data_IF_603253683306
#
_entry.id   IF_603253683306
#
_cell.length_a   1.000
_cell.length_b   1.000
_cell.length_c   1.000
_cell.angle_alpha   90.00
_cell.angle_beta   90.00
_cell.angle_gamma   90.00
#
_symmetry.space_group_name_H-M   'P 1'
#
loop_
_entity.id
_entity.type
_entity.pdbx_description
1 polymer ?
#
# COMPACT_ATOMS: atom_id res chain seq x y z
N UNK A 1 -1.33 17.78 -18.02
CA UNK A 1 -0.77 17.37 -16.12
C UNK A 1 -1.70 16.53 -15.91
N UNK A 2 -1.96 15.23 -16.32
CA UNK A 2 -2.85 13.99 -15.82
C UNK A 2 -2.15 12.73 -16.05
N UNK A 3 -1.18 12.38 -15.48
CA UNK A 3 -0.79 11.16 -14.67
C UNK A 3 -0.07 10.99 -13.38
N UNK A 4 -1.42 10.65 -12.54
CA UNK A 4 -1.18 10.28 -11.12
C UNK A 4 -1.19 9.22 -10.80
N UNK A 5 -0.06 9.13 -10.05
CA UNK A 5 0.67 7.92 -9.98
C UNK A 5 -0.70 7.01 -8.94
N UNK A 6 -1.35 6.43 -9.46
CA UNK A 6 -2.85 5.73 -9.70
C UNK A 6 -2.31 4.32 -8.61
N UNK A 7 -1.96 4.51 -7.25
CA UNK A 7 -1.85 3.61 -6.12
C UNK A 7 -3.41 3.14 -6.30
N UNK A 8 -3.91 2.23 -6.90
CA UNK A 8 -5.21 1.78 -6.42
C UNK A 8 -5.71 1.80 -4.76
N UNK A 9 -6.60 2.47 -4.05
CA UNK A 9 -7.11 2.68 -2.82
C UNK A 9 -8.52 2.02 -3.46
N UNK A 10 -8.96 0.97 -4.00
CA UNK A 10 -9.95 0.55 -3.42
C UNK A 10 -11.59 0.76 -3.10
N UNK A 11 -11.49 2.25 -2.46
CA UNK A 11 -12.58 2.27 -1.57
C UNK A 11 -14.14 2.40 -2.68
N UNK A 12 -14.39 1.36 -2.79
CA UNK A 12 -15.71 0.67 -3.64
C UNK A 12 -16.86 1.35 -2.71
N UNK A 13 -17.63 2.36 -2.67
CA UNK A 13 -18.61 2.42 -2.33
C UNK A 13 -19.71 1.92 -1.25
N UNK A 14 -19.72 2.71 0.15
CA UNK A 14 -21.59 2.81 0.89
C UNK A 14 -22.35 3.81 1.12
N UNK A 15 -23.15 3.58 -0.51
CA UNK A 15 -24.53 4.23 -1.01
C UNK A 15 -25.23 4.23 0.94
N UNK A 16 -25.86 4.99 1.08
CA UNK A 16 -26.56 5.83 2.41
C UNK A 16 -27.87 4.45 2.10
N UNK A 17 -28.08 3.98 2.58
CA UNK A 17 -29.89 3.57 3.42
C UNK A 17 -29.94 3.49 4.82
N UNK A 18 -30.26 4.39 5.14
CA UNK A 18 -30.85 4.52 6.41
C UNK A 18 -32.60 3.13 6.76
N UNK A 19 -32.06 2.84 8.11
CA UNK A 19 -33.24 1.91 7.77
C UNK A 19 -33.71 2.50 9.23
N UNK A 20 -34.49 2.54 10.37
CA UNK A 20 -34.63 2.60 11.47
C UNK A 20 -34.32 2.23 12.46
N UNK A 21 -33.94 2.39 13.78
CA UNK A 21 -33.92 1.59 14.97
C UNK A 21 -35.10 0.95 15.65
N UNK A 22 -34.52 -0.64 15.37
CA UNK A 22 -35.22 -0.98 16.98
C UNK A 22 -34.28 -1.76 17.77
N UNK A 23 -34.32 -0.91 19.19
CA UNK A 23 -33.60 -1.23 20.18
C UNK A 23 -33.95 -2.19 21.18
N UNK A 24 -33.22 -3.57 21.33
CA UNK A 24 -32.79 -4.31 23.19
C UNK A 24 -32.01 -5.67 23.12
N UNK A 25 -32.20 -5.78 24.18
CA UNK A 25 -30.13 -5.80 24.59
C UNK A 25 -29.71 -7.39 24.46
N UNK A 26 -28.92 -7.17 23.92
CA UNK A 26 -27.97 -9.00 23.76
C UNK A 26 -26.49 -7.97 24.41
N UNK A 27 -26.40 -8.26 25.73
CA UNK A 27 -24.93 -8.54 26.68
C UNK A 27 -24.37 -9.75 25.85
N UNK A 28 -23.93 -9.05 24.88
CA UNK A 28 -22.37 -9.59 24.37
C UNK A 28 -21.27 -8.69 24.20
N UNK A 29 -21.07 -8.46 25.82
CA UNK A 29 -19.32 -7.77 25.55
C UNK A 29 -18.38 -8.75 24.65
N UNK A 30 -18.74 -8.00 23.12
CA UNK A 30 -17.82 -7.98 22.13
C UNK A 30 -16.82 -7.54 22.85
N UNK A 31 -16.07 -8.54 23.22
CA UNK A 31 -14.59 -8.76 23.53
C UNK A 31 -14.27 -7.86 21.85
N UNK A 32 -14.50 -7.11 21.47
CA UNK A 32 -13.01 -6.16 20.54
C UNK A 32 -11.72 -6.84 20.89
N UNK A 33 -11.81 -7.81 20.85
CA UNK A 33 -10.24 -8.91 20.39
C UNK A 33 -9.65 -7.61 20.22
N UNK A 34 -8.43 -7.29 20.92
CA UNK A 34 -7.36 -6.62 20.22
C UNK A 34 -7.35 -7.67 18.99
N UNK A 35 -7.43 -6.92 17.61
CA UNK A 35 -7.38 -7.71 16.26
C UNK A 35 -6.05 -7.69 15.85
N UNK A 36 -5.57 -8.78 16.55
CA UNK A 36 -3.97 -8.79 16.72
C UNK A 36 -3.64 -8.92 14.98
N UNK A 37 -2.98 -8.04 14.80
CA UNK A 37 -2.46 -8.26 13.16
C UNK A 37 -2.17 -9.52 12.40
N UNK A 38 -2.75 -9.29 12.29
CA UNK A 38 -2.54 -10.83 10.92
C UNK A 38 -1.41 -11.13 10.45
N UNK A 39 -0.39 -12.52 10.68
CA UNK A 39 0.73 -12.68 10.55
C UNK A 39 1.48 -12.18 9.27
N UNK A 40 0.45 -12.17 7.86
CA UNK A 40 0.74 -11.79 6.61
C UNK A 40 0.61 -9.95 6.37
N UNK A 41 -0.48 -9.41 7.06
CA UNK A 41 -0.09 -7.99 7.39
C UNK A 41 0.96 -7.37 7.96
N UNK A 42 1.45 -7.99 9.26
CA UNK A 42 2.54 -7.15 9.70
C UNK A 42 3.98 -7.60 8.85
N UNK A 43 3.87 -8.96 8.73
CA UNK A 43 5.08 -9.26 7.37
C UNK A 43 5.17 -8.21 5.77
N UNK A 44 3.59 -7.84 5.40
CA UNK A 44 3.77 -6.69 4.46
C UNK A 44 3.71 -5.50 4.97
N UNK A 45 3.16 -5.22 6.24
CA UNK A 45 3.97 -3.78 7.11
C UNK A 45 5.21 -3.70 7.10
N UNK A 46 5.96 -4.66 7.31
CA UNK A 46 7.09 -4.23 7.26
C UNK A 46 8.53 -4.08 6.36
N UNK A 47 8.03 -4.96 5.11
CA UNK A 47 8.76 -4.70 4.21
C UNK A 47 8.07 -3.25 3.66
N UNK A 48 7.24 -3.12 3.74
CA UNK A 48 6.29 -1.58 3.30
C UNK A 48 7.43 -0.67 4.30
N UNK A 49 7.08 -0.57 5.37
CA UNK A 49 7.88 0.52 6.46
C UNK A 49 9.38 0.23 6.26
N UNK A 50 10.05 -1.04 5.50
CA UNK A 50 11.30 -0.46 5.39
C UNK A 50 11.79 -0.06 3.90
N UNK A 51 11.13 0.04 3.10
CA UNK A 51 11.08 0.09 1.62
C UNK A 51 11.05 1.89 1.96
N UNK A 52 9.84 2.05 2.41
CA UNK A 52 9.71 3.88 2.26
C UNK A 52 10.66 4.74 3.42
N UNK A 53 10.82 4.05 4.29
CA UNK A 53 12.08 4.59 4.89
C UNK A 53 13.43 4.81 3.90
N UNK A 54 13.80 3.60 3.21
CA UNK A 54 15.00 3.13 2.33
C UNK A 54 15.05 4.56 1.20
N UNK A 55 13.58 4.83 0.99
CA UNK A 55 13.17 5.66 -0.40
C UNK A 55 13.38 7.04 0.00
N UNK A 56 12.95 7.06 1.58
CA UNK A 56 13.00 8.59 1.85
C UNK A 56 14.63 8.96 2.74
N UNK A 57 15.59 7.96 2.84
CA UNK A 57 17.06 8.14 3.08
C UNK A 57 17.54 8.47 1.76
N UNK A 58 16.81 7.71 0.69
CA UNK A 58 17.52 8.10 -0.76
C UNK A 58 17.63 9.38 -1.09
N UNK A 59 16.22 10.14 -0.99
CA UNK A 59 16.13 11.03 -1.63
C UNK A 59 16.83 12.14 -0.47
N UNK A 60 16.98 11.95 0.47
CA UNK A 60 17.84 12.63 1.69
C UNK A 60 19.05 12.57 0.92
N UNK A 61 19.73 11.44 0.08
CA UNK A 61 21.47 12.04 -0.83
C UNK A 61 20.94 13.21 -1.51
N UNK A 62 22.03 13.94 -2.43
CA UNK A 62 22.35 15.23 -2.52
C UNK A 62 22.40 14.88 -4.16
N UNK A 63 23.26 13.58 -4.21
CA UNK A 63 23.78 13.06 -4.60
C UNK A 63 22.93 12.20 -5.99
N UNK A 64 22.37 12.23 -7.34
CA UNK A 64 21.03 11.49 -7.96
C UNK A 64 21.97 10.24 -8.43
N UNK A 65 23.13 10.45 -8.69
CA UNK A 65 23.59 8.98 -8.96
C UNK A 65 23.46 7.90 -8.00
N UNK A 66 23.75 8.54 -7.18
CA UNK A 66 23.88 7.73 -5.39
C UNK A 66 22.40 7.31 -5.24
N UNK A 67 21.29 8.23 -5.20
CA UNK A 67 19.80 8.26 -5.30
C UNK A 67 19.63 7.36 -6.07
N UNK A 68 19.72 7.09 -7.36
CA UNK A 68 19.10 5.54 -8.32
C UNK A 68 19.96 4.24 -7.69
N UNK A 69 21.11 4.44 -7.26
CA UNK A 69 21.64 3.06 -6.96
C UNK A 69 21.04 2.72 -5.79
N UNK A 70 20.79 3.83 -4.88
CA UNK A 70 20.21 3.14 -3.68
C UNK A 70 18.43 2.79 -4.30
N UNK A 71 17.70 3.57 -4.92
CA UNK A 71 16.18 3.13 -5.56
C UNK A 71 16.41 1.98 -5.63
N UNK A 72 16.98 1.78 -7.31
CA UNK A 72 17.06 -0.09 -7.79
C UNK A 72 17.64 -0.60 -6.93
N UNK A 73 17.99 -0.48 -5.73
CA UNK A 73 18.67 -1.80 -4.78
C UNK A 73 17.49 -2.11 -3.66
N UNK A 74 16.50 -0.77 -3.34
CA UNK A 74 15.45 -0.62 -2.57
C UNK A 74 14.35 -1.51 -3.45
N UNK A 75 13.96 -1.56 -5.20
CA UNK A 75 12.72 -1.94 -5.50
C UNK A 75 13.61 -3.26 -5.34
N UNK A 76 14.65 -3.88 -5.83
CA UNK A 76 14.96 -5.43 -5.83
C UNK A 76 15.31 -6.21 -4.33
N UNK A 77 15.41 -5.23 -3.42
CA UNK A 77 15.16 -6.01 -2.18
C UNK A 77 13.34 -6.02 -1.35
N UNK A 78 12.22 -5.34 -2.30
CA UNK A 78 11.04 -4.97 -2.03
C UNK A 78 10.21 -6.29 -2.83
N UNK A 79 10.39 -6.36 -4.02
CA UNK A 79 10.53 -7.37 -5.05
C UNK A 79 10.70 -8.56 -4.61
N UNK A 80 12.25 -9.09 -4.16
CA UNK A 80 12.21 -9.96 -3.78
C UNK A 80 11.97 -10.58 -2.32
N UNK A 81 11.62 -9.63 -1.51
CA UNK A 81 10.97 -9.93 -0.31
C UNK A 81 9.28 -9.86 -0.58
N UNK A 82 8.18 -8.97 -1.45
CA UNK A 82 7.15 -10.05 -1.88
C UNK A 82 7.03 -11.12 -2.37
N UNK A 83 7.78 -11.43 -3.97
CA UNK A 83 7.70 -12.92 -4.18
C UNK A 83 7.78 -14.16 -3.08
N UNK A 84 8.43 -13.69 -1.77
CA UNK A 84 8.77 -14.86 -0.69
C UNK A 84 7.37 -15.13 -0.38
N UNK A 85 7.03 -13.86 -0.21
CA UNK A 85 5.42 -13.55 1.23
C UNK A 85 4.02 -13.39 -0.03
N UNK A 86 3.92 -13.69 -1.48
CA UNK A 86 3.15 -13.73 -2.32
C UNK A 86 1.74 -14.56 -1.66
N UNK A 87 2.28 -16.12 -1.75
CA UNK A 87 1.58 -16.85 -1.64
C UNK A 87 0.57 -16.75 -0.13
N UNK A 88 1.41 -16.36 1.22
CA UNK A 88 1.36 -15.82 2.44
C UNK A 88 -0.19 -14.89 2.16
N UNK A 89 0.07 -13.51 1.47
CA UNK A 89 -0.79 -12.51 1.46
C UNK A 89 -1.68 -13.01 0.89
N UNK A 90 -1.61 -13.80 -0.52
CA UNK A 90 -2.84 -14.01 -1.25
C UNK A 90 -3.88 -14.90 -0.54
N UNK A 91 -3.42 -16.12 -0.01
CA UNK A 91 -4.06 -16.98 0.98
C UNK A 91 -4.75 -15.88 2.35
N UNK A 92 -4.39 -15.25 2.72
CA UNK A 92 -4.74 -14.09 4.06
C UNK A 92 -5.91 -13.45 3.13
N UNK A 93 -5.58 -12.52 2.25
CA UNK A 93 -6.80 -11.69 1.65
C UNK A 93 -8.36 -12.37 1.09
N UNK A 94 -7.75 -13.62 0.37
CA UNK A 94 -8.84 -14.83 0.15
C UNK A 94 -9.65 -15.16 0.78
N UNK A 95 -9.12 -15.28 2.32
CA UNK A 95 -9.57 -15.69 3.53
C UNK A 95 -10.36 -15.09 4.68
N UNK A 96 -9.94 -13.91 4.45
CA UNK A 96 -10.39 -12.49 4.99
C UNK A 96 -12.35 -12.45 5.11
N UNK A 97 -13.02 -12.27 6.31
CA UNK A 97 -14.11 -12.61 6.44
C UNK A 97 -14.66 -10.48 6.45
N UNK A 98 -15.96 -10.36 6.00
CA UNK A 98 -16.12 -8.64 6.30
C UNK A 98 -15.06 -8.18 7.69
N UNK A 99 -15.54 -8.59 8.61
CA UNK A 99 -15.24 -8.01 9.77
C UNK A 99 -13.84 -7.70 9.82
N UNK A 100 -12.85 -8.93 9.00
CA UNK A 100 -11.64 -8.90 8.88
C UNK A 100 -11.09 -7.21 8.07
N UNK A 101 -12.16 -7.59 6.84
CA UNK A 101 -11.73 -6.11 5.93
C UNK A 101 -11.93 -4.75 6.59
N UNK A 102 -13.09 -4.72 7.63
CA UNK A 102 -13.77 -3.67 7.86
C UNK A 102 -11.88 -3.20 9.42
N UNK A 103 -11.57 -4.17 9.95
CA UNK A 103 -10.53 -4.46 10.89
C UNK A 103 -9.73 -3.60 10.24
N UNK A 104 -8.87 -4.41 9.27
CA UNK A 104 -7.98 -3.92 8.08
C UNK A 104 -7.92 -2.89 8.10
N UNK A 105 -8.82 -1.84 7.23
CA UNK A 105 -9.46 -0.57 6.44
C UNK A 105 -9.21 0.23 7.46
N UNK A 106 -9.82 0.04 8.93
CA UNK A 106 -9.50 0.59 10.21
C UNK A 106 -8.15 1.16 10.37
N UNK A 107 -7.23 -0.08 10.25
CA UNK A 107 -5.74 -0.33 10.93
C UNK A 107 -4.88 0.76 9.61
N UNK A 108 -5.11 0.72 8.97
CA UNK A 108 -4.71 0.66 7.19
C UNK A 108 -4.43 2.57 7.09
N UNK A 109 -5.63 3.24 7.70
CA UNK A 109 -5.44 4.88 7.76
C UNK A 109 -4.50 5.33 8.55
N UNK A 110 -3.99 4.09 9.48
CA UNK A 110 -3.14 4.41 10.96
C UNK A 110 -1.85 4.42 10.50
N UNK A 111 -1.24 3.56 9.48
CA UNK A 111 -0.37 3.04 8.92
C UNK A 111 0.91 3.57 8.89
N UNK A 112 2.33 4.02 9.83
CA UNK A 112 2.94 4.72 9.97
C UNK A 112 3.68 4.63 7.91
N UNK A 113 3.92 3.82 7.48
CA UNK A 113 4.29 3.52 6.02
C UNK A 113 3.35 4.73 5.30
N UNK A 114 2.01 4.84 4.93
CA UNK A 114 1.12 6.04 4.53
C UNK A 114 1.89 7.02 4.47
N UNK A 115 1.79 7.41 5.86
CA UNK A 115 2.55 8.82 6.22
C UNK A 115 3.64 8.93 5.29
N UNK A 116 4.73 8.17 5.48
CA UNK A 116 5.99 8.74 4.92
C UNK A 116 6.20 8.29 3.55
N UNK A 117 5.01 7.41 2.81
CA UNK A 117 4.50 8.08 1.29
C UNK A 117 4.59 9.18 0.92
N UNK A 118 3.36 9.48 1.44
CA UNK A 118 2.63 10.88 1.51
C UNK A 118 3.67 12.03 0.97
N UNK A 119 4.75 12.00 2.51
CA UNK A 119 5.74 12.98 2.55
C UNK A 119 6.38 12.94 1.06
N UNK A 120 7.00 11.87 0.55
CA UNK A 120 7.63 11.60 -0.38
C UNK A 120 6.83 11.87 -1.23
N UNK A 121 5.84 11.41 -1.82
CA UNK A 121 4.83 11.70 -2.98
C UNK A 121 4.72 13.44 -3.11
N UNK A 122 4.33 13.86 -1.80
CA UNK A 122 3.94 15.79 -1.93
C UNK A 122 5.29 16.62 -1.40
N UNK A 123 6.53 16.03 -1.72
CA UNK A 123 7.92 16.62 -1.29
C UNK A 123 8.10 17.60 -3.01
N UNK A 124 7.89 18.48 -2.87
CA UNK A 124 8.12 19.61 -4.33
C UNK A 124 9.52 19.49 -5.09
N UNK A 125 10.94 19.75 -4.11
CA UNK A 125 12.10 19.40 -4.66
C UNK A 125 12.25 17.17 -4.81
N UNK A 126 11.54 17.01 -4.44
CA UNK A 126 11.69 15.42 -4.51
C UNK A 126 11.38 15.48 -6.01
N UNK A 127 10.01 16.19 -6.21
CA UNK A 127 9.13 15.58 -7.20
C UNK A 127 9.92 16.73 -8.46
N UNK A 128 10.41 17.76 -8.33
CA UNK A 128 11.08 18.25 -9.05
C UNK A 128 12.45 17.78 -9.38
N UNK A 129 13.43 17.21 -8.73
CA UNK A 129 14.42 16.28 -8.77
C UNK A 129 14.03 15.05 -9.88
N UNK A 130 13.07 14.43 -9.71
CA UNK A 130 12.52 13.02 -10.52
C UNK A 130 12.03 14.00 -12.06
N UNK A 131 11.50 15.00 -11.94
CA UNK A 131 11.12 15.26 -12.90
C UNK A 131 12.20 16.06 -14.12
N UNK A 132 13.16 16.39 -13.15
CA UNK A 132 14.90 17.03 -13.64
C UNK A 132 15.15 15.76 -14.76
N UNK A 133 15.48 14.54 -13.96
CA UNK A 133 16.66 13.51 -14.09
C UNK A 133 15.57 12.85 -14.80
N UNK A 134 15.58 12.09 -15.78
CA UNK A 134 14.89 11.17 -16.39
C UNK A 134 15.72 9.11 -16.00
N UNK A 135 16.85 9.44 -15.60
CA UNK A 135 17.35 7.84 -14.73
C UNK A 135 16.82 7.91 -14.32
N UNK A 136 16.50 9.13 -12.92
CA UNK A 136 15.86 8.56 -11.63
C UNK A 136 14.14 8.37 -11.68
N UNK A 137 13.94 8.94 -12.81
CA UNK A 137 12.27 8.86 -12.89
C UNK A 137 12.35 6.96 -13.23
N UNK A 138 13.23 6.84 -14.58
CA UNK A 138 12.97 5.12 -14.85
C UNK A 138 13.46 4.13 -14.02
N UNK A 139 14.05 4.81 -12.97
CA UNK A 139 13.91 3.90 -11.63
C UNK A 139 13.32 3.85 -11.24
N UNK A 140 12.58 4.68 -11.00
CA UNK A 140 11.17 4.37 -10.10
C UNK A 140 9.87 3.42 -10.55
N UNK A 141 10.04 3.80 -12.03
CA UNK A 141 9.03 3.54 -12.99
C UNK A 141 9.05 2.11 -13.05
N UNK A 142 10.43 1.41 -13.24
CA UNK A 142 10.85 0.26 -13.18
C UNK A 142 10.97 -0.46 -11.87
N UNK A 143 11.17 0.14 -10.72
CA UNK A 143 10.44 -0.50 -9.71
C UNK A 143 9.03 -1.00 -9.69
N UNK A 144 8.30 0.30 -9.93
CA UNK A 144 6.46 0.56 -9.78
C UNK A 144 6.37 -1.28 -10.95
N UNK A 145 6.86 -1.23 -11.89
CA UNK A 145 6.34 -2.00 -12.89
C UNK A 145 6.56 -3.50 -12.75
N UNK A 146 7.70 -3.86 -11.98
CA UNK A 146 8.01 -5.20 -11.32
C UNK A 146 6.96 -5.29 -10.23
N UNK A 147 6.59 -4.16 -9.53
CA UNK A 147 5.58 -4.74 -8.92
C UNK A 147 4.23 -4.77 -9.14
N UNK A 148 3.90 -4.65 -10.01
CA UNK A 148 2.52 -4.71 -10.74
C UNK A 148 2.71 -6.07 -11.30
N UNK A 149 3.69 -6.43 -11.88
CA UNK A 149 4.29 -7.60 -12.38
C UNK A 149 4.10 -9.27 -11.64
N UNK A 150 4.02 -8.68 -10.39
CA UNK A 150 4.03 -9.73 -8.95
C UNK A 150 2.34 -9.73 -9.05
N UNK A 151 1.17 -9.39 -9.43
CA UNK A 151 -0.50 -9.30 -9.60
C UNK A 151 -0.76 -9.42 -8.34
N UNK A 152 -0.44 -8.52 -7.43
CA UNK A 152 -1.27 -8.62 -6.76
C UNK A 152 -2.45 -8.14 -6.74
N UNK A 153 -2.77 -7.00 -8.05
CA UNK A 153 -3.76 -6.67 -8.68
C UNK A 153 -4.56 -7.94 -9.50
N UNK A 154 -4.94 -8.79 -8.17
CA UNK A 154 -6.54 -9.78 -8.91
C UNK A 154 -6.60 -9.09 -9.99
N UNK A 155 -6.94 -10.25 -10.65
CA UNK A 155 -8.25 -9.57 -12.11
C UNK A 155 -9.73 -8.93 -11.56
N UNK A 156 -9.56 -7.76 -10.63
CA UNK A 156 -10.65 -6.88 -11.04
C UNK A 156 -11.05 -6.53 -12.57
N UNK A 157 -11.76 -7.67 -13.40
CA UNK A 157 -12.73 -7.89 -13.88
C UNK A 157 -13.45 -6.16 -14.26
N UNK A 158 -12.90 -6.31 -15.13
CA UNK A 158 -13.62 -4.61 -15.67
C UNK A 158 -15.15 -5.45 -15.92
N UNK A 159 -15.90 -5.03 -15.03
CA UNK A 159 -17.34 -5.11 -15.37
C UNK A 159 -17.80 -3.78 -15.88
N UNK A 160 -17.53 -3.74 -17.07
CA UNK A 160 -18.17 -2.64 -17.76
C UNK A 160 -19.71 -3.44 -17.90
N UNK A 161 -20.33 -2.79 -17.90
CA UNK A 161 -22.18 -2.89 -18.52
C UNK A 161 -22.34 -3.37 -17.39
N UNK A 162 -23.27 -1.93 -16.31
CA UNK A 162 -24.92 -1.99 -17.29
C UNK A 162 -25.26 -0.52 -16.47
#
# INVERSE_FOLDING_TARGET
MKNLLLICLCLAGISWLQIPAVAAPALDVLHVAKADVHPAEAKYDKIMEKYVNGLKAAFAEKDDKKTIVMVRKLNDEMVSSFEKIKPEIESWIKGMTEADKEAFSKRAENKPYLKTIFTIMFDPEIGKRIEQNPELKAALDEGNARMKALGFEGEAEEESDY
#
